data_IF_835506555177
#
_entry.id   IF_835506555177
#
_cell.length_a   1.000
_cell.length_b   1.000
_cell.length_c   1.000
_cell.angle_alpha   90.00
_cell.angle_beta   90.00
_cell.angle_gamma   90.00
#
_symmetry.space_group_name_H-M   'P 1'
#
loop_
_entity.id
_entity.type
_entity.pdbx_description
1 polymer ?
#
# COMPACT_ATOMS: atom_id res chain seq x y z
N UNK A 1 -68.60 3.59 10.19
CA UNK A 1 -66.84 3.53 10.16
C UNK A 1 -66.33 3.10 9.07
N UNK A 2 -65.92 4.29 8.40
CA UNK A 2 -65.10 4.09 7.29
C UNK A 2 -63.33 4.08 6.88
N UNK A 3 -63.23 2.97 6.63
CA UNK A 3 -61.58 2.44 6.75
C UNK A 3 -60.91 2.98 5.22
N UNK A 4 -60.12 3.89 4.76
CA UNK A 4 -60.13 4.43 3.78
C UNK A 4 -58.33 4.25 3.65
N UNK A 5 -57.59 3.18 2.68
CA UNK A 5 -56.28 2.83 2.34
C UNK A 5 -55.98 3.43 1.32
N UNK A 6 -54.91 4.56 1.81
CA UNK A 6 -54.10 5.37 1.09
C UNK A 6 -52.75 4.63 0.76
N UNK A 7 -52.77 4.09 -0.84
CA UNK A 7 -51.70 3.66 -1.04
C UNK A 7 -50.58 4.35 -1.25
N UNK A 8 -49.41 4.18 -0.15
CA UNK A 8 -48.29 5.06 -0.54
C UNK A 8 -47.31 3.81 -1.90
N UNK A 9 -47.46 4.97 -2.77
CA UNK A 9 -46.14 4.13 -4.09
C UNK A 9 -45.03 3.80 -3.39
N UNK A 10 -44.53 2.65 -3.44
CA UNK A 10 -42.90 2.82 -3.15
C UNK A 10 -41.97 3.04 -4.29
N UNK A 11 -41.46 4.15 -3.88
CA UNK A 11 -40.69 4.73 -4.62
C UNK A 11 -38.99 3.93 -4.58
N UNK A 12 -39.39 2.36 -5.34
CA UNK A 12 -37.85 1.99 -5.90
C UNK A 12 -37.50 2.63 -6.45
N UNK A 13 -36.14 3.54 -5.67
CA UNK A 13 -34.59 3.69 -6.46
C UNK A 13 -34.28 2.34 -7.19
N UNK A 14 -34.83 2.21 -8.52
CA UNK A 14 -34.21 1.37 -9.20
C UNK A 14 -33.01 1.86 -9.41
N UNK A 15 -32.02 1.69 -9.01
CA UNK A 15 -30.61 1.86 -8.86
C UNK A 15 -30.51 1.06 -10.15
N UNK A 16 -30.32 1.31 -12.06
CA UNK A 16 -30.10 0.68 -12.61
C UNK A 16 -28.72 0.83 -12.73
N UNK A 17 -27.89 -0.06 -11.89
CA UNK A 17 -26.89 -1.06 -12.01
C UNK A 17 -26.78 -1.06 -13.34
N UNK A 18 -26.87 -0.80 -14.75
CA UNK A 18 -25.69 -1.10 -15.83
C UNK A 18 -24.74 -1.56 -15.02
N UNK A 19 -24.33 -2.84 -15.11
CA UNK A 19 -22.85 -3.47 -14.79
C UNK A 19 -22.45 -3.21 -16.24
N UNK A 20 -21.81 -2.06 -16.62
CA UNK A 20 -21.12 -2.20 -18.01
C UNK A 20 -19.91 -3.47 -17.98
N UNK A 21 -20.52 -4.89 -18.62
CA UNK A 21 -20.00 -6.14 -18.84
C UNK A 21 -18.81 -5.40 -20.01
N UNK A 22 -17.87 -4.53 -19.15
CA UNK A 22 -16.09 -4.00 -19.67
C UNK A 22 -15.99 -4.56 -18.61
N UNK A 23 -15.29 -5.81 -19.18
CA UNK A 23 -13.86 -6.58 -18.62
C UNK A 23 -13.03 -5.23 -18.29
N UNK A 24 -12.71 -5.00 -16.75
CA UNK A 24 -11.74 -3.67 -16.82
C UNK A 24 -10.62 -4.18 -17.46
N UNK A 25 -9.81 -2.59 -17.97
CA UNK A 25 -8.85 -3.53 -19.21
C UNK A 25 -8.28 -3.90 -17.67
N UNK A 26 -7.55 -5.17 -17.89
CA UNK A 26 -6.27 -5.46 -16.93
C UNK A 26 -5.11 -4.41 -16.64
N UNK A 27 -4.94 -3.69 -15.51
CA UNK A 27 -4.09 -2.69 -15.25
C UNK A 27 -3.05 -2.54 -15.99
N UNK A 28 -2.65 -1.54 -16.52
CA UNK A 28 -1.34 -1.46 -17.52
C UNK A 28 -0.25 -1.79 -17.23
N UNK A 29 0.22 -1.32 -16.08
CA UNK A 29 0.71 -1.68 -15.27
C UNK A 29 0.55 -2.86 -14.26
N UNK A 30 1.35 -3.61 -14.19
CA UNK A 30 1.09 -4.36 -13.22
C UNK A 30 2.16 -3.26 -12.09
N UNK A 31 1.38 -3.44 -10.70
CA UNK A 31 2.32 -3.00 -9.53
C UNK A 31 3.68 -3.38 -9.43
N UNK A 32 4.47 -2.29 -9.68
CA UNK A 32 6.24 -2.70 -9.34
C UNK A 32 5.87 -2.83 -7.62
N UNK A 33 6.38 -3.70 -7.31
CA UNK A 33 6.48 -4.36 -6.03
C UNK A 33 8.26 -4.08 -5.32
N UNK A 34 8.44 -3.26 -4.79
CA UNK A 34 10.01 -3.09 -4.15
C UNK A 34 10.00 -3.49 -2.77
N UNK A 35 11.05 -4.00 -2.35
CA UNK A 35 10.98 -4.74 -1.03
C UNK A 35 12.13 -4.30 -0.56
N UNK A 36 12.15 -3.39 0.90
CA UNK A 36 12.85 -2.80 1.69
C UNK A 36 13.21 -4.06 2.82
N UNK A 37 14.77 -4.75 3.17
CA UNK A 37 14.95 -5.40 4.05
C UNK A 37 15.84 -4.77 4.43
N UNK A 38 16.21 -4.82 5.81
CA UNK A 38 16.52 -4.36 6.59
C UNK A 38 17.18 -5.35 7.70
N UNK A 39 19.00 -5.32 7.22
CA UNK A 39 19.44 -6.38 8.59
C UNK A 39 19.52 -5.99 9.74
N UNK A 40 20.00 -7.69 10.33
CA UNK A 40 20.09 -7.14 12.14
C UNK A 40 21.60 -5.55 12.33
N UNK A 41 22.07 -5.77 11.42
CA UNK A 41 23.05 -4.85 11.46
C UNK A 41 22.86 -3.21 11.79
N UNK A 42 21.09 -3.06 10.78
CA UNK A 42 20.63 -1.55 10.33
C UNK A 42 20.91 -1.35 9.14
N UNK A 43 21.64 -2.26 8.22
CA UNK A 43 21.52 -2.24 6.96
C UNK A 43 20.48 -2.04 5.75
N UNK A 44 19.82 -1.32 5.29
CA UNK A 44 18.95 -1.00 4.50
C UNK A 44 19.34 -2.10 3.39
N UNK A 45 18.55 -2.88 2.75
CA UNK A 45 18.54 -3.21 1.40
C UNK A 45 17.18 -3.23 0.68
N UNK A 46 17.76 -2.68 -0.94
CA UNK A 46 16.32 -2.63 -1.46
C UNK A 46 16.05 -3.67 -2.44
N UNK A 47 15.25 -4.38 -2.76
CA UNK A 47 15.43 -5.28 -3.68
C UNK A 47 16.43 -6.27 -3.77
N UNK A 48 17.15 -6.51 -2.47
CA UNK A 48 18.19 -7.49 -2.33
C UNK A 48 19.75 -6.34 -2.84
N UNK A 49 19.58 -5.63 -2.99
CA UNK A 49 20.42 -4.49 -3.20
C UNK A 49 20.98 -3.35 -1.91
N UNK A 50 22.23 -3.59 -1.21
CA UNK A 50 22.65 -3.44 0.06
C UNK A 50 22.74 -1.47 -0.28
N UNK A 51 22.05 -0.74 0.24
CA UNK A 51 22.07 1.05 0.35
C UNK A 51 23.04 1.28 1.09
N UNK A 52 23.92 1.79 1.14
CA UNK A 52 25.43 2.50 1.84
C UNK A 52 24.56 3.31 2.93
N UNK A 53 23.59 4.23 2.76
CA UNK A 53 23.05 5.50 3.57
C UNK A 53 21.88 6.16 2.72
N UNK A 54 21.39 6.27 3.94
CA UNK A 54 19.72 7.11 3.71
C UNK A 54 19.72 7.88 2.68
N UNK A 55 20.55 8.62 1.99
CA UNK A 55 19.91 9.79 0.92
C UNK A 55 20.01 8.95 -0.35
N UNK A 56 21.01 7.76 -0.56
CA UNK A 56 20.44 6.68 -1.21
C UNK A 56 18.81 5.86 -1.51
N UNK A 57 18.42 5.53 -0.38
CA UNK A 57 16.96 5.14 -0.23
C UNK A 57 15.77 5.93 -0.36
N UNK A 58 16.36 7.92 -0.27
CA UNK A 58 15.23 8.71 -0.49
C UNK A 58 15.41 8.61 -1.82
N UNK A 59 16.46 8.77 -2.57
CA UNK A 59 16.49 8.89 -4.14
C UNK A 59 15.70 7.80 -5.26
N UNK A 60 15.89 6.59 -4.45
CA UNK A 60 15.18 5.56 -5.08
C UNK A 60 13.77 5.44 -4.75
N UNK A 61 13.32 5.66 -3.89
CA UNK A 61 11.71 6.13 -3.58
C UNK A 61 11.01 7.12 -3.75
N UNK A 62 11.88 8.47 -4.37
CA UNK A 62 11.43 9.50 -5.03
C UNK A 62 11.10 9.03 -6.87
N UNK A 63 12.06 8.35 -6.65
CA UNK A 63 12.44 7.59 -8.20
C UNK A 63 11.15 7.01 -8.37
N UNK A 64 10.76 6.15 -7.65
CA UNK A 64 9.16 5.25 -7.52
C UNK A 64 8.11 5.96 -7.49
N UNK A 65 8.51 7.24 -6.95
CA UNK A 65 7.31 7.86 -6.69
C UNK A 65 6.89 8.74 -7.61
N UNK A 66 7.75 9.03 -8.53
CA UNK A 66 8.31 9.80 -9.70
C UNK A 66 7.85 9.02 -10.77
N UNK A 67 7.28 7.54 -10.68
CA UNK A 67 7.37 6.64 -11.90
C UNK A 67 5.75 6.87 -12.27
N UNK A 68 4.87 6.79 -11.15
CA UNK A 68 3.47 7.19 -11.16
C UNK A 68 2.56 6.21 -11.39
N UNK A 69 3.14 4.94 -10.97
CA UNK A 69 2.53 3.98 -10.69
C UNK A 69 2.54 3.73 -9.53
N UNK A 70 1.20 2.87 -9.00
CA UNK A 70 0.65 2.67 -7.94
C UNK A 70 1.70 1.51 -7.25
N UNK A 71 3.01 1.84 -6.79
CA UNK A 71 4.49 1.31 -6.38
C UNK A 71 3.98 0.51 -4.91
N UNK A 72 4.14 -0.66 -4.74
CA UNK A 72 3.52 -1.01 -3.37
C UNK A 72 5.21 -1.24 -2.47
N UNK A 73 5.34 -0.85 -1.54
CA UNK A 73 6.85 -0.99 -0.68
C UNK A 73 6.80 -2.10 0.48
N UNK A 74 7.38 -2.73 0.05
CA UNK A 74 6.99 -4.11 0.93
C UNK A 74 8.19 -4.18 2.14
N UNK A 75 7.76 -3.51 3.40
CA UNK A 75 9.08 -3.49 4.65
C UNK A 75 9.28 -4.87 4.99
N UNK A 76 10.67 -5.50 4.82
CA UNK A 76 10.74 -6.82 6.23
C UNK A 76 11.76 -6.78 7.24
N UNK A 77 11.48 -6.14 8.17
CA UNK A 77 12.22 -6.09 9.21
C UNK A 77 12.95 -7.29 9.84
N UNK A 78 14.20 -7.51 9.72
CA UNK A 78 14.68 -8.49 10.68
C UNK A 78 14.42 -8.69 12.03
N UNK A 79 14.03 -10.10 13.12
CA UNK A 79 13.64 -9.64 14.07
C UNK A 79 14.65 -9.40 15.14
N UNK A 80 15.96 -9.36 14.67
CA UNK A 80 16.92 -8.62 15.69
C UNK A 80 17.11 -6.88 15.51
N UNK A 81 16.61 -6.71 14.28
CA UNK A 81 16.92 -4.96 13.90
C UNK A 81 15.68 -4.07 14.98
N UNK A 82 16.73 -3.47 15.57
CA UNK A 82 16.06 -2.13 16.60
C UNK A 82 15.32 -1.53 15.51
N UNK A 83 13.37 -1.50 16.22
CA UNK A 83 12.29 -0.64 15.59
C UNK A 83 12.98 0.82 15.38
N UNK A 84 13.89 1.65 16.14
CA UNK A 84 13.64 2.88 15.48
C UNK A 84 14.81 2.61 14.21
N UNK A 85 15.02 2.19 13.83
CA UNK A 85 15.87 1.55 12.22
C UNK A 85 14.93 1.69 11.08
N UNK A 86 13.28 0.46 11.55
CA UNK A 86 12.62 0.30 11.00
C UNK A 86 11.58 1.65 10.65
N UNK A 87 11.40 2.09 12.18
CA UNK A 87 10.33 3.83 11.98
C UNK A 87 11.19 4.80 11.36
N UNK A 88 12.16 4.93 11.15
CA UNK A 88 13.24 5.74 10.69
C UNK A 88 13.04 5.83 8.88
N UNK A 89 13.08 4.38 8.45
CA UNK A 89 12.49 4.10 7.19
C UNK A 89 11.04 4.20 6.80
N UNK A 90 10.24 3.59 7.63
CA UNK A 90 8.60 4.23 7.01
C UNK A 90 8.72 5.76 7.16
N UNK A 91 9.14 6.57 7.95
CA UNK A 91 9.16 7.82 8.59
C UNK A 91 9.35 8.50 6.96
N UNK A 92 10.43 7.97 6.28
CA UNK A 92 10.94 8.47 5.37
C UNK A 92 10.73 7.88 4.00
N UNK A 93 9.71 6.91 3.72
CA UNK A 93 8.48 6.45 2.77
C UNK A 93 7.82 7.20 3.30
N UNK A 94 7.08 7.51 3.97
CA UNK A 94 5.58 8.41 4.20
C UNK A 94 5.86 9.79 4.16
N UNK A 95 6.80 10.17 4.60
CA UNK A 95 7.40 11.68 3.95
C UNK A 95 7.92 11.94 2.26
N UNK A 96 8.02 10.90 1.60
CA UNK A 96 8.14 10.76 0.26
C UNK A 96 6.70 10.59 -0.48
N UNK A 97 5.97 10.36 0.27
CA UNK A 97 4.47 10.45 -0.62
C UNK A 97 4.36 8.58 -1.23
N UNK A 98 4.95 7.91 -0.40
CA UNK A 98 4.53 6.32 -0.70
C UNK A 98 3.32 5.89 -0.22
N UNK A 99 2.39 6.06 -0.39
CA UNK A 99 1.06 5.37 -0.47
C UNK A 99 0.38 4.54 -0.36
N UNK A 100 1.46 3.50 -0.65
CA UNK A 100 0.87 2.04 -0.36
C UNK A 100 2.50 1.17 -0.05
N UNK A 101 2.54 1.03 1.84
CA UNK A 101 3.30 0.41 2.53
C UNK A 101 2.69 -0.86 2.98
N UNK A 102 3.35 -1.98 2.31
CA UNK A 102 3.17 -3.35 3.31
C UNK A 102 4.49 -3.60 4.25
N UNK A 103 3.72 -4.14 5.58
CA UNK A 103 5.12 -4.99 6.05
C UNK A 103 4.71 -5.99 6.26
N UNK A 104 6.02 -6.69 5.48
CA UNK A 104 6.07 -8.56 5.60
C UNK A 104 7.07 -8.87 6.19
N UNK A 105 6.47 -9.88 7.04
CA UNK A 105 7.38 -10.50 8.61
C UNK A 105 6.66 -9.97 9.74
N UNK A 106 5.43 -9.51 10.04
CA UNK A 106 5.02 -8.91 11.28
C UNK A 106 4.28 -10.18 12.08
N UNK A 107 4.55 -11.37 11.76
CA UNK A 107 4.63 -12.84 11.82
C UNK A 107 5.95 -12.66 12.93
N UNK A 108 7.08 -12.31 13.12
CA UNK A 108 8.29 -12.28 13.54
C UNK A 108 7.96 -11.26 14.51
N UNK A 109 7.06 -10.62 14.97
CA UNK A 109 6.74 -9.52 16.33
C UNK A 109 5.78 -9.92 16.90
N UNK A 110 5.03 -10.94 16.99
CA UNK A 110 3.55 -11.69 17.46
C UNK A 110 4.43 -12.34 19.04
N UNK A 111 5.67 -12.50 19.11
CA UNK A 111 5.96 -12.78 20.85
C UNK A 111 5.53 -12.27 21.87
#
# INVERSE_FOLDING_TARGET
IIMLIITIPIQNHAIKLNMPTGNPPPPLALPVVDTVDIDPTGTVMWNGTPMANRAELEDRLKTVVAGGNIDEVHLRPNKLVEYKSVAAVMASAQRLGVTKIGIVGNEQFME
#
